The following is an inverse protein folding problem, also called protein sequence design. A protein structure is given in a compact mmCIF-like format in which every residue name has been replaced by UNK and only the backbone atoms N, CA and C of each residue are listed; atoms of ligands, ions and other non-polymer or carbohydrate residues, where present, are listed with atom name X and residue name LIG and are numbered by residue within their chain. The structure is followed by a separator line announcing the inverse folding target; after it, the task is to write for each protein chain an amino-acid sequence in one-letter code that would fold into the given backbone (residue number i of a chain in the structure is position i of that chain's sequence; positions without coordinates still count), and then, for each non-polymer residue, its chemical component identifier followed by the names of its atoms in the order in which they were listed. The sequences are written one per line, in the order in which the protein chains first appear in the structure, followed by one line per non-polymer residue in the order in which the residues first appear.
data_IF_448513641866
#
_entry.id   IF_448513641866
#
_cell.length_a   1.000
_cell.length_b   1.000
_cell.length_c   1.000
_cell.angle_alpha   90.00
_cell.angle_beta   90.00
_cell.angle_gamma   90.00
#
_symmetry.space_group_name_H-M   'P 1'
#
loop_
_entity.id
_entity.type
_entity.pdbx_description
1 polymer ?
#
# COMPACT_ATOMS: atom_id res chain seq x y z
N UNK A 1 -23.71 -1.02 -8.93
CA UNK A 1 -22.29 0.40 -9.92
C UNK A 1 -21.33 -0.82 -9.67
N UNK A 2 -20.30 -0.43 -10.77
CA UNK A 2 -19.09 -1.05 -10.84
C UNK A 2 -17.92 -0.22 -10.26
N UNK A 3 -16.79 -1.15 -10.04
CA UNK A 3 -15.87 -0.89 -9.58
C UNK A 3 -15.07 0.86 -10.17
N UNK A 4 -14.48 1.46 -9.50
CA UNK A 4 -14.05 2.68 -10.87
C UNK A 4 -12.48 2.71 -9.87
N UNK A 5 -11.62 2.76 -11.12
CA UNK A 5 -9.93 2.71 -11.21
C UNK A 5 -9.95 4.30 -11.06
N UNK A 6 -9.45 4.23 -9.60
CA UNK A 6 -8.82 5.46 -9.20
C UNK A 6 -7.27 6.24 -9.47
N UNK A 7 -6.66 5.00 -9.13
CA UNK A 7 -4.84 5.69 -9.51
C UNK A 7 -4.56 3.65 -9.80
N UNK A 8 -3.65 3.84 -10.86
CA UNK A 8 -2.35 2.90 -11.38
C UNK A 8 -1.39 3.53 -11.85
N UNK A 9 -0.56 3.40 -10.98
CA UNK A 9 1.15 3.79 -11.11
C UNK A 9 2.22 2.84 -10.55
N UNK A 10 3.16 3.18 -11.41
CA UNK A 10 4.48 2.67 -11.00
C UNK A 10 5.26 3.42 -11.53
N UNK A 11 6.22 3.81 -10.07
CA UNK A 11 7.40 4.76 -9.79
C UNK A 11 8.46 3.98 -9.75
N UNK A 12 9.53 3.73 -10.51
CA UNK A 12 10.94 3.63 -10.38
C UNK A 12 11.43 4.43 -9.64
N UNK A 13 12.00 4.01 -8.59
CA UNK A 13 12.83 4.75 -7.28
C UNK A 13 14.30 4.68 -7.93
N UNK A 14 14.53 3.17 -8.42
CA UNK A 14 16.13 2.62 -8.30
C UNK A 14 15.91 2.10 -9.21
N UNK A 15 17.30 1.32 -9.63
CA UNK A 15 17.61 0.05 -10.47
C UNK A 15 16.97 -1.13 -10.49
N UNK A 16 16.75 -1.06 -8.88
CA UNK A 16 16.50 -2.53 -7.85
C UNK A 16 15.23 -2.12 -7.33
N UNK A 17 14.42 -0.91 -7.55
CA UNK A 17 13.50 -0.46 -6.73
C UNK A 17 12.34 -0.17 -7.47
N UNK A 18 11.23 -0.20 -6.79
CA UNK A 18 9.84 0.57 -7.21
C UNK A 18 8.40 0.22 -6.58
N UNK A 19 7.94 1.47 -6.83
CA UNK A 19 6.35 1.61 -6.18
C UNK A 19 5.54 1.29 -6.95
N UNK A 20 4.56 0.40 -6.94
CA UNK A 20 3.33 0.35 -7.49
C UNK A 20 2.04 0.74 -6.72
N UNK A 21 1.28 1.26 -6.74
CA UNK A 21 0.14 2.18 -6.44
C UNK A 21 -1.12 1.59 -7.06
N UNK A 22 -2.13 1.13 -6.70
CA UNK A 22 -3.27 0.57 -7.17
C UNK A 22 -4.42 1.01 -6.38
N UNK A 23 -5.56 2.10 -6.61
CA UNK A 23 -6.61 2.48 -6.07
C UNK A 23 -7.83 2.18 -6.81
N UNK A 24 -8.92 1.87 -6.53
CA UNK A 24 -10.15 1.96 -6.79
C UNK A 24 -11.33 2.18 -5.76
N UNK A 25 -12.62 3.14 -6.44
CA UNK A 25 -13.23 2.94 -5.61
C UNK A 25 -14.49 2.36 -5.94
N UNK A 26 -15.12 1.54 -4.62
CA UNK A 26 -15.92 0.14 -4.99
C UNK A 26 -17.19 0.51 -4.48
N UNK A 27 -18.30 -0.35 -5.29
CA UNK A 27 -19.56 0.35 -4.54
C UNK A 27 -20.35 -0.61 -3.04
N UNK A 28 -19.09 -1.53 -3.15
CA UNK A 28 -19.66 -1.95 -1.80
C UNK A 28 -17.83 -2.30 -0.75
N UNK A 29 -18.00 -1.45 0.33
CA UNK A 29 -16.63 -1.75 1.63
C UNK A 29 -16.21 -3.05 1.33
N UNK A 30 -14.71 -3.49 0.85
CA UNK A 30 -13.91 -4.66 1.37
C UNK A 30 -14.71 -4.90 2.85
N UNK A 31 -15.08 -6.28 2.69
CA UNK A 31 -15.51 -7.15 4.39
C UNK A 31 -14.20 -6.70 5.15
N UNK A 32 -14.09 -5.38 6.13
CA UNK A 32 -13.52 -5.75 7.02
C UNK A 32 -13.00 -3.68 6.97
N UNK A 33 -13.31 -3.60 5.77
CA UNK A 33 -13.14 -2.32 5.79
C UNK A 33 -14.49 -1.24 5.92
N UNK A 34 -14.05 0.00 6.45
CA UNK A 34 -15.12 0.61 6.66
C UNK A 34 -15.46 1.90 5.60
N UNK A 35 -14.54 1.72 4.49
CA UNK A 35 -14.65 3.01 3.66
C UNK A 35 -15.12 2.35 1.90
N UNK A 36 -14.87 2.83 0.78
CA UNK A 36 -15.61 2.15 0.01
C UNK A 36 -14.47 2.60 -1.20
N UNK A 37 -13.11 1.92 -0.47
CA UNK A 37 -11.45 1.83 -1.08
C UNK A 37 -11.52 0.39 -1.38
N UNK A 38 -11.06 0.20 -2.49
CA UNK A 38 -10.20 -0.81 -2.75
C UNK A 38 -8.32 -0.40 -2.66
N UNK A 39 -7.36 -0.76 -1.89
CA UNK A 39 -6.38 -0.55 -2.64
C UNK A 39 -5.36 -1.61 -2.22
N UNK A 40 -3.73 -1.76 -3.05
CA UNK A 40 -3.05 -2.48 -2.88
C UNK A 40 -1.67 -1.10 -3.76
N UNK A 41 -0.98 -0.82 -2.10
CA UNK A 41 0.34 -0.13 -2.96
C UNK A 41 1.55 -1.52 -2.17
N UNK A 42 2.52 -0.88 -3.09
CA UNK A 42 3.45 -2.03 -2.66
C UNK A 42 5.14 -1.56 -2.83
N UNK A 43 6.16 -1.51 -2.10
CA UNK A 43 7.05 -0.74 -2.37
C UNK A 43 7.87 -2.25 -2.83
N UNK A 44 8.70 -2.26 -3.47
CA UNK A 44 9.46 -3.44 -3.77
C UNK A 44 11.17 -2.98 -4.12
N UNK A 45 11.90 -3.80 -3.16
CA UNK A 45 13.14 -3.88 -3.34
C UNK A 45 13.85 -5.06 -3.75
N UNK A 46 15.06 -5.08 -4.65
CA UNK A 46 15.97 -6.53 -5.26
C UNK A 46 14.84 -7.51 -5.41
N UNK A 47 13.74 -7.13 -6.35
CA UNK A 47 12.06 -8.18 -6.38
C UNK A 47 11.45 -8.49 -5.43
N UNK A 48 11.64 -8.12 -3.53
CA UNK A 48 11.31 -8.71 -2.44
C UNK A 48 10.43 -7.63 -2.79
N UNK A 49 8.56 -7.56 -1.98
CA UNK A 49 7.79 -6.57 -1.40
C UNK A 49 8.36 -6.02 0.13
N UNK A 50 9.14 -5.06 0.44
CA UNK A 50 9.00 -4.63 1.66
C UNK A 50 8.25 -3.65 2.29
N UNK A 51 7.49 -3.11 1.48
CA UNK A 51 6.90 -2.76 2.30
C UNK A 51 5.18 -2.95 1.64
N UNK A 52 4.15 -3.05 1.72
CA UNK A 52 2.53 -3.03 1.38
C UNK A 52 1.66 -2.76 2.43
N UNK A 53 0.87 -2.03 1.57
CA UNK A 53 -0.45 -1.40 2.47
C UNK A 53 -1.85 -2.46 1.32
N UNK A 54 -2.89 -2.65 1.90
CA UNK A 54 -3.99 -3.51 1.29
C UNK A 54 -5.03 -3.59 2.18
N UNK A 55 -6.17 -3.95 1.46
CA UNK A 55 -7.08 -4.39 2.10
C UNK A 55 -7.74 -5.65 1.50
N UNK A 56 -7.59 -6.48 2.23
CA UNK A 56 -7.99 -8.10 2.14
C UNK A 56 -9.64 -8.52 2.90
N UNK A 57 -10.41 -9.29 2.05
CA UNK A 57 -11.80 -9.31 2.46
C UNK A 57 -11.14 -9.93 3.87
N UNK A 58 -11.76 -10.33 4.93
CA UNK A 58 -11.28 -10.82 6.65
C UNK A 58 -10.40 -10.30 7.72
N UNK A 59 -9.17 -9.68 6.68
CA UNK A 59 -8.43 -8.77 7.76
C UNK A 59 -8.81 -7.12 7.66
N UNK A 60 -9.38 -6.78 6.79
CA UNK A 60 -9.69 -5.68 6.25
C UNK A 60 -8.23 -4.55 6.32
N UNK A 61 -7.85 -3.53 6.46
CA UNK A 61 -7.26 -2.41 6.31
C UNK A 61 -5.75 -2.97 7.03
N UNK A 62 -4.80 -3.52 5.97
CA UNK A 62 -3.32 -3.71 6.98
C UNK A 62 -1.95 -3.55 6.18
N UNK A 63 -0.82 -2.90 7.00
CA UNK A 63 0.36 -2.71 6.47
C UNK A 63 1.62 -3.83 6.93
N UNK A 64 1.90 -4.37 5.71
CA UNK A 64 3.00 -4.72 5.65
C UNK A 64 4.69 -4.03 5.91
N UNK A 65 5.51 -4.44 6.89
CA UNK A 65 6.94 -3.68 6.98
C UNK A 65 7.94 -4.44 7.28
N UNK A 66 9.06 -4.83 6.16
CA UNK A 66 9.07 -6.48 6.43
C UNK A 66 8.27 -7.84 6.53
N UNK A 67 8.93 -8.54 7.10
CA UNK A 67 7.65 -9.46 8.07
C UNK A 67 7.25 -9.18 8.14
N UNK A 68 7.17 -8.30 8.75
CA UNK A 68 5.39 -7.92 10.39
C UNK A 68 4.44 -7.62 9.42
N UNK A 69 3.32 -8.15 9.89
CA UNK A 69 2.22 -7.38 9.41
C UNK A 69 1.35 -6.28 10.90
N UNK A 70 0.57 -5.58 10.63
CA UNK A 70 0.32 -4.83 11.51
C UNK A 70 -1.14 -4.43 10.93
N UNK A 71 -2.12 -4.00 11.73
CA UNK A 71 -3.72 -3.40 11.21
C UNK A 71 -3.27 -1.84 10.76
N UNK A 72 -3.72 -1.46 9.82
CA UNK A 72 -3.46 -0.29 9.47
C UNK A 72 -5.02 0.47 9.81
N UNK A 73 -5.03 1.66 10.36
CA UNK A 73 -6.74 3.03 10.79
C UNK A 73 -6.33 3.54 9.23
N UNK A 74 -7.54 3.08 8.30
CA UNK A 74 -7.55 3.78 7.24
C UNK A 74 -8.42 5.43 7.57
N UNK A 75 -7.69 6.21 7.19
CA UNK A 75 -8.44 7.83 7.44
C UNK A 75 -8.73 8.23 6.02
N UNK A 76 -7.95 8.33 4.97
CA UNK A 76 -8.36 9.13 3.75
C UNK A 76 -7.23 8.56 2.74
N UNK A 77 -7.60 8.89 1.45
CA UNK A 77 -6.55 8.33 0.63
C UNK A 77 -5.07 9.15 0.53
N UNK A 78 -5.11 10.29 0.59
CA UNK A 78 -3.82 11.31 1.18
C UNK A 78 -2.89 10.71 2.22
N UNK A 79 -3.77 10.62 3.52
CA UNK A 79 -3.30 9.88 4.61
C UNK A 79 -2.55 8.79 4.18
N UNK A 80 -3.02 7.45 3.56
CA UNK A 80 -2.74 6.32 3.11
C UNK A 80 -1.15 6.91 2.15
N UNK A 81 -1.22 7.52 1.29
CA UNK A 81 -0.16 7.50 0.41
C UNK A 81 0.76 8.16 1.14
N UNK A 82 0.48 9.17 2.02
CA UNK A 82 1.72 9.86 2.92
C UNK A 82 2.56 9.01 3.85
N UNK A 83 1.14 8.06 4.47
CA UNK A 83 1.72 6.83 5.20
C UNK A 83 2.98 6.18 4.75
N UNK A 84 2.52 5.59 3.52
CA UNK A 84 3.38 4.53 2.46
C UNK A 84 4.36 5.15 1.84
N UNK A 85 4.40 6.33 1.60
CA UNK A 85 5.71 7.10 1.51
C UNK A 85 6.77 7.28 2.52
N UNK A 86 5.81 7.57 4.07
CA UNK A 86 7.31 7.47 4.73
C UNK A 86 7.79 6.32 5.30
N UNK A 87 7.24 5.09 4.86
CA UNK A 87 7.34 3.69 5.45
C UNK A 87 8.74 3.10 3.73
N UNK A 88 8.27 3.78 2.98
CA UNK A 88 9.74 3.82 1.88
C UNK A 88 10.67 4.63 2.50
N UNK A 89 10.64 5.80 2.75
CA UNK A 89 11.35 6.59 3.01
C UNK A 89 12.16 5.98 4.33
N UNK A 90 11.05 5.50 5.68
CA UNK A 90 12.22 4.78 6.44
C UNK A 90 13.10 3.46 6.64
N UNK A 91 12.29 2.61 5.49
CA UNK A 91 13.04 1.37 4.96
C UNK A 91 13.88 1.80 4.17
N UNK A 92 14.36 2.37 3.44
CA UNK A 92 15.35 3.15 3.01
C UNK A 92 16.22 3.44 3.29
N UNK A 93 16.23 4.29 4.43
CA UNK A 93 16.91 4.95 5.72
C UNK A 93 17.69 3.66 6.64
N UNK A 94 17.03 2.32 6.96
CA UNK A 94 16.96 1.45 7.76
C UNK A 94 17.97 0.18 6.96
N UNK A 95 17.64 0.54 5.39
CA UNK A 95 18.32 -0.85 4.89
C UNK A 95 19.50 -0.44 3.55
N UNK A 96 19.71 1.31 3.91
CA UNK A 96 20.96 1.90 3.07
C UNK A 96 22.02 1.29 2.64
N UNK A 97 22.85 -0.05 3.61
CA UNK A 97 23.50 -1.10 3.19
C UNK A 97 23.17 -2.84 3.61
N UNK A 98 22.79 -3.03 2.69
CA UNK A 98 22.66 -4.78 2.43
C UNK A 98 23.72 -5.50 2.75
#
# INVERSE_FOLDING_TARGET
MNAVELLRRRIICSETAFAELVLWRVPTPVPGSTHDFKYRLAYVVNQVCVVRYDNEATKGDHRHFGETESSYTFQTVDTLIADFERDIARWNNENRNP
#
